data_IF_223414325835
#
_entry.id   IF_223414325835
#
_cell.length_a   1.000
_cell.length_b   1.000
_cell.length_c   1.000
_cell.angle_alpha   90.00
_cell.angle_beta   90.00
_cell.angle_gamma   90.00
#
_symmetry.space_group_name_H-M   'P 1'
#
loop_
_entity.id
_entity.type
_entity.pdbx_description
1 polymer ?
#
# COMPACT_ATOMS: atom_id res chain seq x y z
N UNK A 1 -17.64 13.37 -21.07
CA UNK A 1 -16.39 11.78 -21.36
C UNK A 1 -15.13 12.57 -20.79
N UNK A 2 -14.61 12.19 -19.75
CA UNK A 2 -13.17 12.00 -19.22
C UNK A 2 -12.21 11.11 -19.80
N UNK A 3 -11.14 11.85 -20.47
CA UNK A 3 -10.20 10.50 -21.22
C UNK A 3 -9.57 9.95 -20.35
N UNK A 4 -9.76 8.19 -20.34
CA UNK A 4 -9.24 7.20 -19.74
C UNK A 4 -7.60 7.34 -20.12
N UNK A 5 -6.69 8.21 -19.33
CA UNK A 5 -5.18 8.31 -19.83
C UNK A 5 -4.84 6.68 -19.23
N UNK A 6 -4.81 5.45 -19.94
CA UNK A 6 -3.85 4.17 -19.48
C UNK A 6 -2.14 4.50 -19.76
N UNK A 7 -1.74 4.82 -18.28
CA UNK A 7 -0.25 4.31 -18.67
C UNK A 7 0.29 2.77 -18.77
N UNK A 8 0.55 2.26 -19.74
CA UNK A 8 0.27 1.04 -19.72
C UNK A 8 2.13 1.06 -20.15
N UNK A 9 2.85 0.23 -19.32
CA UNK A 9 3.78 -0.84 -18.80
C UNK A 9 3.20 -2.52 -18.58
N UNK A 10 4.00 -3.37 -19.73
CA UNK A 10 3.22 -4.39 -19.91
C UNK A 10 2.77 -5.49 -18.69
N UNK A 11 3.39 -5.09 -17.74
CA UNK A 11 3.08 -5.92 -16.49
C UNK A 11 2.37 -4.82 -15.11
N UNK A 12 2.05 -3.86 -15.70
CA UNK A 12 1.55 -2.61 -14.80
C UNK A 12 0.66 -1.65 -15.18
N UNK A 13 -0.67 -1.39 -14.72
CA UNK A 13 -1.69 -1.28 -15.93
C UNK A 13 -2.28 0.04 -14.60
N UNK A 14 -2.36 1.25 -15.50
CA UNK A 14 -3.40 2.53 -14.36
C UNK A 14 -4.77 2.74 -15.04
N UNK A 15 -5.81 2.80 -14.04
CA UNK A 15 -6.90 3.33 -14.72
C UNK A 15 -7.33 4.67 -13.85
N UNK A 16 -7.41 5.91 -14.19
CA UNK A 16 -7.58 7.24 -13.39
C UNK A 16 -9.12 7.50 -14.07
N UNK A 17 -9.53 7.45 -12.59
CA UNK A 17 -10.83 7.74 -12.39
C UNK A 17 -11.20 8.89 -11.04
N UNK A 18 -11.10 10.40 -11.60
CA UNK A 18 -11.04 11.52 -11.20
C UNK A 18 -10.11 11.65 -9.99
N UNK A 19 -10.40 11.36 -8.94
CA UNK A 19 -9.47 11.64 -7.88
C UNK A 19 -8.96 10.33 -7.11
N UNK A 20 -9.24 9.49 -8.08
CA UNK A 20 -8.83 7.78 -7.36
C UNK A 20 -8.07 7.01 -8.60
N UNK A 21 -6.76 6.89 -8.77
CA UNK A 21 -5.94 6.44 -9.62
C UNK A 21 -5.90 4.83 -8.89
N UNK A 22 -6.39 3.72 -10.07
CA UNK A 22 -6.22 1.95 -9.72
C UNK A 22 -5.12 1.54 -10.40
N UNK A 23 -3.94 0.96 -9.67
CA UNK A 23 -2.81 0.34 -10.28
C UNK A 23 -3.43 -0.98 -9.91
N UNK A 24 -2.65 -1.54 -10.95
CA UNK A 24 -3.15 -3.23 -11.49
C UNK A 24 -1.59 -3.80 -11.79
N UNK A 25 -1.69 -4.82 -10.67
CA UNK A 25 -0.75 -5.83 -11.10
C UNK A 25 -0.80 -6.84 -12.28
N UNK A 26 -0.70 -6.57 -13.54
CA UNK A 26 -1.23 -7.36 -14.89
C UNK A 26 -0.44 -8.23 -15.14
N UNK A 27 -0.64 -9.58 -14.45
CA UNK A 27 0.04 -11.01 -14.48
C UNK A 27 -0.69 -12.08 -14.41
N UNK A 28 -2.19 -11.85 -15.01
CA UNK A 28 -3.66 -13.08 -14.32
C UNK A 28 -3.12 -14.11 -14.60
N UNK A 29 -2.67 -14.59 -15.70
CA UNK A 29 -2.42 -15.76 -15.99
C UNK A 29 -0.80 -16.18 -14.98
N UNK A 30 -0.35 -15.70 -14.48
CA UNK A 30 0.95 -16.28 -13.52
C UNK A 30 0.15 -15.88 -12.13
N UNK A 31 -1.24 -15.46 -11.83
CA UNK A 31 -1.56 -14.73 -10.57
C UNK A 31 -1.20 -13.79 -10.10
N UNK A 32 -1.04 -12.83 -10.83
CA UNK A 32 -0.36 -11.50 -10.99
C UNK A 32 1.67 -11.60 -9.77
N UNK A 33 1.89 -12.56 -10.02
CA UNK A 33 3.42 -12.92 -9.84
C UNK A 33 3.91 -11.89 -9.88
N UNK A 34 4.96 -11.31 -8.72
CA UNK A 34 6.07 -9.97 -9.13
C UNK A 34 7.32 -10.30 -9.78
N UNK A 35 7.77 -9.66 -11.17
CA UNK A 35 8.73 -9.39 -10.72
C UNK A 35 9.42 -8.31 -11.12
N UNK A 36 11.08 -8.18 -11.41
CA UNK A 36 11.89 -7.20 -11.27
C UNK A 36 11.59 -5.89 -12.15
N UNK A 37 10.97 -5.92 -13.68
CA UNK A 37 10.16 -5.37 -14.18
C UNK A 37 9.16 -4.75 -13.59
N UNK A 38 7.79 -5.66 -13.19
CA UNK A 38 6.80 -5.26 -12.52
C UNK A 38 6.94 -3.95 -11.33
N UNK A 39 8.09 -4.02 -10.53
CA UNK A 39 7.84 -3.21 -9.31
C UNK A 39 8.60 -2.30 -10.24
N UNK A 40 9.93 -2.41 -10.95
CA UNK A 40 10.44 -1.25 -11.66
C UNK A 40 9.36 -0.16 -11.94
N UNK A 41 8.26 -0.90 -12.57
CA UNK A 41 7.64 -0.37 -13.31
C UNK A 41 6.54 0.30 -12.11
N UNK A 42 6.12 -0.19 -11.23
CA UNK A 42 5.10 0.13 -9.98
C UNK A 42 6.00 1.71 -9.54
N UNK A 43 7.10 1.42 -8.67
CA UNK A 43 8.09 2.82 -8.83
C UNK A 43 7.70 4.03 -9.65
N UNK A 44 8.15 3.85 -11.05
CA UNK A 44 7.91 5.19 -12.13
C UNK A 44 6.23 5.19 -12.14
N UNK A 45 5.37 4.43 -11.71
CA UNK A 45 3.52 5.01 -11.34
C UNK A 45 3.60 5.51 -10.70
N UNK A 46 3.80 5.09 -9.48
CA UNK A 46 3.94 5.75 -8.13
C UNK A 46 4.68 7.51 -8.09
N UNK A 47 6.02 7.50 -8.73
CA UNK A 47 6.76 8.31 -8.84
C UNK A 47 5.90 9.14 -9.86
N UNK A 48 4.95 8.80 -10.98
CA UNK A 48 4.28 9.95 -12.22
C UNK A 48 3.12 10.50 -11.24
N UNK A 49 2.38 9.55 -10.33
CA UNK A 49 1.30 9.88 -10.08
C UNK A 49 1.56 10.98 -8.64
N UNK A 50 2.57 11.03 -8.08
CA UNK A 50 2.82 11.79 -7.20
C UNK A 50 3.09 13.31 -7.86
N UNK A 51 3.54 14.07 -8.88
CA UNK A 51 4.04 15.42 -9.29
C UNK A 51 2.36 15.73 -9.80
N UNK A 52 1.44 14.98 -9.65
CA UNK A 52 0.16 14.80 -10.12
C UNK A 52 -0.96 15.61 -8.98
N UNK A 53 -1.03 16.84 -9.45
CA UNK A 53 -1.66 17.84 -8.45
C UNK A 53 -3.07 17.00 -8.08
N UNK A 54 -3.91 16.57 -8.70
CA UNK A 54 -5.27 15.94 -8.74
C UNK A 54 -5.43 14.58 -8.21
N UNK A 55 -4.36 13.47 -7.87
CA UNK A 55 -4.62 12.25 -7.55
C UNK A 55 -4.47 11.72 -5.78
N UNK A 56 -5.40 11.94 -5.01
CA UNK A 56 -5.20 11.92 -3.41
C UNK A 56 -5.45 10.53 -3.55
N UNK A 57 -5.24 9.77 -4.03
CA UNK A 57 -5.86 8.32 -3.41
C UNK A 57 -5.46 7.28 -4.29
N UNK A 58 -4.50 6.43 -4.20
CA UNK A 58 -4.28 5.14 -5.21
C UNK A 58 -4.90 3.80 -4.62
N UNK A 59 -5.84 3.00 -5.65
CA UNK A 59 -6.25 1.55 -5.11
C UNK A 59 -4.89 0.60 -5.60
N UNK A 60 -4.25 -0.52 -4.94
CA UNK A 60 -3.45 -1.17 -5.66
C UNK A 60 -4.13 -2.52 -5.59
N UNK A 61 -4.23 -2.87 -6.80
CA UNK A 61 -4.83 -3.99 -7.80
C UNK A 61 -4.21 -5.29 -7.95
N UNK A 62 -4.51 -6.52 -7.96
CA UNK A 62 -4.21 -7.41 -9.05
C UNK A 62 -5.58 -7.53 -10.03
N UNK A 63 -4.79 -7.63 -11.34
CA UNK A 63 -5.50 -7.76 -12.76
C UNK A 63 -6.45 -9.06 -12.14
N UNK A 64 -7.24 -9.20 -13.31
CA UNK A 64 -8.73 -10.03 -13.09
C UNK A 64 -9.18 -10.22 -11.66
N UNK A 65 -9.73 -11.34 -11.26
CA UNK A 65 -10.83 -11.07 -10.66
C UNK A 65 -10.41 -12.86 -9.22
N UNK A 66 -9.47 -13.35 -9.30
CA UNK A 66 -8.60 -14.23 -9.12
C UNK A 66 -8.27 -14.40 -7.74
N UNK A 67 -6.66 -13.39 -7.98
CA UNK A 67 -5.53 -13.00 -7.15
C UNK A 67 -5.30 -11.73 -7.19
N UNK A 68 -4.77 -11.12 -5.94
CA UNK A 68 -4.00 -10.04 -5.43
C UNK A 68 -2.69 -10.11 -5.95
N UNK A 69 -2.06 -11.03 -5.44
CA UNK A 69 -0.37 -11.28 -6.03
C UNK A 69 -0.43 -12.29 -5.18
N UNK A 70 0.24 -13.96 -5.61
CA UNK A 70 1.00 -14.39 -5.83
C UNK A 70 2.58 -14.54 -4.98
N UNK A 71 3.10 -13.34 -4.98
CA UNK A 71 4.59 -13.32 -4.64
C UNK A 71 5.36 -13.10 -5.55
N UNK A 72 6.40 -13.12 -5.37
CA UNK A 72 8.04 -12.93 -6.30
C UNK A 72 7.97 -14.58 -7.25
N UNK A 73 7.63 -14.22 -8.60
CA UNK A 73 8.24 -15.27 -9.17
C UNK A 73 9.40 -16.47 -9.13
N UNK A 74 8.97 -17.51 -8.65
CA UNK A 74 9.91 -18.19 -7.39
C UNK A 74 10.84 -18.64 -9.27
N UNK A 75 10.26 -18.87 -9.90
CA UNK A 75 11.33 -19.04 -11.46
C UNK A 75 12.66 -18.33 -11.36
N UNK A 76 12.26 -17.05 -11.12
CA UNK A 76 13.02 -15.63 -10.93
C UNK A 76 14.18 -15.84 -9.79
N UNK A 77 14.19 -16.61 -8.80
CA UNK A 77 15.00 -16.64 -7.68
C UNK A 77 16.36 -17.17 -8.10
N UNK A 78 17.80 -16.32 -8.03
CA UNK A 78 18.66 -16.76 -8.39
C UNK A 78 19.09 -18.15 -7.02
N UNK A 79 19.70 -19.22 -8.28
CA UNK A 79 20.00 -20.68 -7.57
C UNK A 79 21.64 -20.76 -7.80
N UNK A 80 22.21 -20.48 -6.74
CA UNK A 80 23.78 -20.64 -6.58
C UNK A 80 24.11 -21.61 -5.51
N UNK A 81 25.23 -22.37 -5.54
CA UNK A 81 25.87 -23.15 -4.41
C UNK A 81 26.69 -22.19 -3.50
N UNK A 82 26.96 -21.19 -3.68
CA UNK A 82 27.51 -20.37 -3.29
C UNK A 82 27.15 -19.11 -2.45
N UNK A 83 27.10 -18.83 -1.37
CA UNK A 83 26.00 -17.39 -0.63
C UNK A 83 26.82 -15.99 -1.71
N UNK A 84 25.72 -15.25 -2.53
CA UNK A 84 26.29 -13.91 -2.93
C UNK A 84 25.70 -12.70 -2.20
N UNK A 85 27.00 -12.37 -2.28
CA UNK A 85 26.77 -10.60 -1.17
C UNK A 85 26.29 -10.13 -2.12
N UNK A 86 24.96 -9.63 -1.64
CA UNK A 86 23.97 -8.83 -1.94
C UNK A 86 23.77 -7.74 -1.23
N UNK A 87 24.70 -7.90 0.27
CA UNK A 87 24.68 -6.52 1.12
C UNK A 87 25.34 -4.86 0.37
N UNK A 88 24.41 -4.21 0.60
CA UNK A 88 24.43 -2.49 -0.22
C UNK A 88 23.38 -2.58 -1.24
N UNK A 89 22.59 -3.93 -1.86
CA UNK A 89 21.59 -3.81 -2.85
C UNK A 89 20.22 -3.58 -2.41
N UNK A 90 19.54 -2.54 -2.63
CA UNK A 90 17.92 -2.57 -2.09
C UNK A 90 17.16 -3.60 -2.93
N UNK A 91 16.51 -4.65 -2.14
CA UNK A 91 16.00 -5.14 -3.11
C UNK A 91 14.93 -4.62 -3.71
N UNK A 92 14.39 -5.06 -4.94
CA UNK A 92 13.36 -4.23 -6.15
C UNK A 92 12.08 -4.21 -4.98
N UNK A 93 11.98 -5.47 -4.34
CA UNK A 93 10.36 -5.25 -3.54
C UNK A 93 10.35 -4.45 -2.40
N UNK A 94 11.81 -4.22 -2.05
CA UNK A 94 11.64 -3.38 -1.05
C UNK A 94 12.16 -1.68 -1.49
N UNK A 95 12.19 -1.24 -3.00
CA UNK A 95 12.59 0.05 -3.38
C UNK A 95 10.69 -0.35 -3.69
N UNK A 96 10.08 -1.22 -4.47
CA UNK A 96 8.32 -0.97 -4.54
C UNK A 96 7.91 -0.61 -3.12
N UNK A 97 8.32 -1.18 -2.27
CA UNK A 97 7.43 -0.72 -0.63
C UNK A 97 7.59 0.81 -0.72
N UNK A 98 9.03 1.09 -0.73
CA UNK A 98 9.14 2.68 -0.23
C UNK A 98 8.53 3.49 -1.19
N UNK A 99 8.39 3.21 -2.44
CA UNK A 99 7.94 3.97 -3.33
C UNK A 99 6.05 3.81 -2.82
N UNK A 100 5.58 3.13 -2.10
CA UNK A 100 4.40 3.14 -1.64
C UNK A 100 4.35 3.80 -0.38
N UNK A 101 4.93 3.72 0.36
CA UNK A 101 5.44 4.28 1.70
C UNK A 101 5.73 6.04 1.61
N UNK A 102 6.59 5.92 0.86
CA UNK A 102 6.83 7.43 0.28
C UNK A 102 5.83 8.40 -0.70
N UNK A 103 5.02 7.55 -1.19
CA UNK A 103 3.53 8.25 -2.13
C UNK A 103 2.87 8.97 -1.32
N UNK A 104 2.46 10.81 -1.64
CA UNK A 104 2.29 11.63 -0.55
C UNK A 104 0.86 10.94 -0.30
N UNK A 105 -0.02 10.27 -0.92
CA UNK A 105 -1.21 10.53 -0.13
C UNK A 105 -1.56 8.58 -0.03
N UNK A 106 -2.54 8.21 0.78
CA UNK A 106 -3.13 7.13 0.98
C UNK A 106 -3.02 6.16 -0.52
N UNK A 107 -2.66 4.58 0.11
CA UNK A 107 -2.40 3.62 -1.00
C UNK A 107 -3.18 2.57 0.04
N UNK A 108 -4.42 2.14 -1.05
CA UNK A 108 -5.62 1.16 -0.65
C UNK A 108 -5.08 -0.35 -1.00
N UNK A 109 -4.44 -1.26 -0.52
CA UNK A 109 -4.49 -2.84 -0.66
C UNK A 109 -6.08 -3.28 -1.34
N UNK A 110 -6.62 -3.57 -2.11
CA UNK A 110 -7.44 -4.20 -2.62
C UNK A 110 -7.38 -5.66 -3.02
N UNK A 111 -7.81 -6.29 -2.09
CA UNK A 111 -7.35 -7.78 -1.60
C UNK A 111 -8.60 -8.83 -2.17
N UNK A 112 -8.38 -9.64 -3.39
CA UNK A 112 -9.05 -10.49 -3.68
C UNK A 112 -8.34 -11.92 -3.90
N UNK A 113 -8.78 -12.96 -3.28
CA UNK A 113 -7.98 -14.29 -3.33
C UNK A 113 -6.40 -14.02 -2.82
N UNK A 114 -6.00 -14.24 -3.42
CA UNK A 114 -4.14 -14.95 -3.08
C UNK A 114 -3.39 -13.38 -2.82
N UNK A 115 -3.04 -13.17 -1.57
CA UNK A 115 -2.00 -12.40 -1.22
C UNK A 115 -0.60 -13.06 -0.70
N UNK A 116 0.10 -13.42 -1.38
CA UNK A 116 1.35 -14.37 -0.67
C UNK A 116 2.71 -13.99 -0.93
N UNK A 117 3.19 -14.68 0.42
CA UNK A 117 4.80 -13.96 0.31
C UNK A 117 5.15 -12.56 -0.48
N UNK A 118 5.57 -12.08 -1.24
CA UNK A 118 5.88 -10.78 -1.63
C UNK A 118 5.06 -9.73 -1.46
N UNK A 119 3.82 -10.79 -2.19
CA UNK A 119 2.44 -10.46 -2.35
C UNK A 119 1.67 -9.94 -1.04
N UNK A 120 2.01 -10.53 -0.03
CA UNK A 120 1.09 -10.27 1.38
C UNK A 120 2.11 -8.98 1.39
N UNK A 121 3.81 -9.17 1.57
CA UNK A 121 4.50 -8.09 1.96
C UNK A 121 3.83 -6.82 1.37
N UNK A 122 3.83 -6.67 -0.16
CA UNK A 122 3.00 -5.44 -0.65
C UNK A 122 1.90 -5.37 -0.54
N UNK A 123 0.97 -5.86 0.14
CA UNK A 123 -0.30 -5.73 0.47
C UNK A 123 -0.18 -4.65 2.22
N UNK A 124 0.79 -5.31 2.33
CA UNK A 124 1.37 -5.17 4.22
C UNK A 124 1.82 -3.60 4.40
N UNK A 125 2.67 -3.16 3.04
CA UNK A 125 3.28 -1.59 2.58
C UNK A 125 2.10 -0.91 2.39
N UNK A 126 1.11 -1.03 2.20
CA UNK A 126 -0.17 -0.08 1.49
C UNK A 126 -0.63 0.37 2.78
N UNK A 127 -1.02 1.50 3.08
CA UNK A 127 -1.62 1.98 3.93
C UNK A 127 -3.02 1.61 4.91
N UNK A 128 -3.60 1.16 4.28
CA UNK A 128 -5.24 0.76 3.62
C UNK A 128 -4.78 -0.93 3.29
N UNK A 129 -5.84 -1.92 4.03
CA UNK A 129 -6.17 -3.45 3.28
C UNK A 129 -7.28 -3.57 3.45
N UNK A 130 -8.08 -3.78 2.43
CA UNK A 130 -9.06 -4.41 2.15
C UNK A 130 -9.76 -5.76 1.68
N UNK A 131 -9.46 -6.79 2.32
CA UNK A 131 -10.20 -8.22 1.84
C UNK A 131 -11.58 -8.31 1.42
N UNK A 132 -11.54 -8.92 0.39
CA UNK A 132 -12.64 -10.16 0.24
C UNK A 132 -13.04 -11.43 1.35
N UNK A 133 -14.02 -12.02 1.20
CA UNK A 133 -14.13 -12.98 1.69
C UNK A 133 -13.67 -14.58 1.39
N UNK A 134 -12.72 -14.14 -0.35
CA UNK A 134 -11.61 -14.84 -1.07
C UNK A 134 -10.63 -15.02 -0.46
N UNK A 135 -10.18 -13.78 0.21
CA UNK A 135 -8.70 -13.38 0.18
C UNK A 135 -7.92 -14.45 1.26
N UNK A 136 -6.69 -14.69 1.13
CA UNK A 136 -5.89 -15.90 1.63
C UNK A 136 -4.86 -15.17 1.94
N UNK A 137 -3.89 -14.97 2.20
CA UNK A 137 -2.89 -14.69 2.82
C UNK A 137 -1.91 -15.13 3.84
N UNK A 138 -0.82 -15.13 3.10
CA UNK A 138 0.46 -15.64 4.37
C UNK A 138 2.19 -15.46 3.23
N UNK A 139 2.83 -16.54 4.52
CA UNK A 139 4.27 -15.81 3.69
C UNK A 139 4.98 -17.36 4.03
N UNK A 140 4.89 -18.30 3.11
CA UNK A 140 5.42 -19.37 2.92
C UNK A 140 7.22 -19.15 2.70
N UNK A 141 7.53 -18.91 3.00
CA UNK A 141 9.32 -18.68 2.93
C UNK A 141 9.86 -19.44 3.47
N UNK A 142 9.16 -20.08 5.01
CA UNK A 142 9.93 -21.67 5.78
C UNK A 142 9.44 -22.36 5.04
N UNK A 143 8.59 -22.96 4.15
CA UNK A 143 8.62 -24.13 3.49
C UNK A 143 8.92 -23.87 1.92
N UNK A 144 9.83 -22.91 1.68
CA UNK A 144 10.65 -22.89 0.64
C UNK A 144 11.97 -22.60 1.27
N UNK A 145 12.33 -23.13 2.23
CA UNK A 145 13.63 -23.11 2.85
C UNK A 145 14.52 -21.68 3.00
N UNK A 146 13.72 -20.15 2.75
CA UNK A 146 14.16 -18.81 2.61
C UNK A 146 13.80 -18.23 3.93
N UNK A 147 15.17 -17.75 4.53
CA UNK A 147 14.92 -16.71 5.85
C UNK A 147 14.37 -15.26 4.85
N UNK A 148 12.99 -15.14 5.54
CA UNK A 148 12.81 -13.95 5.08
C UNK A 148 13.43 -12.88 5.02
N UNK A 149 13.71 -11.43 4.12
CA UNK A 149 14.43 -11.01 4.43
C UNK A 149 13.90 -9.68 5.29
N UNK A 150 15.19 -9.24 6.12
CA UNK A 150 15.24 -8.58 7.36
C UNK A 150 13.99 -7.13 7.41
N UNK A 151 14.18 -6.81 6.08
CA UNK A 151 13.07 -5.18 6.05
C UNK A 151 11.83 -5.85 5.54
N UNK A 152 11.55 -6.80 5.24
CA UNK A 152 10.02 -7.71 5.56
C UNK A 152 9.63 -7.78 7.06
N UNK A 153 10.68 -8.39 7.10
CA UNK A 153 10.55 -8.71 8.90
C UNK A 153 9.88 -7.86 9.69
N UNK A 154 11.07 -6.74 9.54
CA UNK A 154 10.58 -5.47 10.14
C UNK A 154 9.33 -4.90 10.23
N UNK A 155 8.80 -4.78 8.45
CA UNK A 155 7.27 -4.49 8.52
C UNK A 155 5.76 -5.38 9.14
N UNK A 156 6.07 -6.58 8.84
CA UNK A 156 5.63 -7.69 9.63
C UNK A 156 5.42 -7.25 11.08
N UNK A 157 6.42 -7.17 11.87
CA UNK A 157 6.85 -7.10 12.79
C UNK A 157 6.35 -6.00 13.71
N UNK A 158 6.50 -4.55 12.60
CA UNK A 158 6.36 -3.02 13.40
C UNK A 158 4.03 -3.24 13.31
N UNK A 159 3.54 -4.47 12.02
CA UNK A 159 2.03 -4.20 11.92
C UNK A 159 1.45 -5.07 12.52
N UNK A 160 1.83 -6.19 12.66
CA UNK A 160 1.19 -7.19 13.81
C UNK A 160 1.95 -7.82 14.91
N UNK A 161 3.10 -7.15 14.91
CA UNK A 161 3.65 -7.06 16.80
C UNK A 161 4.83 -8.76 16.68
N UNK A 162 5.60 -9.10 17.66
CA UNK A 162 5.81 -10.23 17.43
C UNK A 162 5.24 -11.55 17.52
N UNK A 163 4.28 -12.16 17.94
CA UNK A 163 3.74 -13.37 18.10
C UNK A 163 3.04 -13.40 16.53
N UNK A 164 2.12 -12.93 16.33
CA UNK A 164 1.90 -12.67 15.09
C UNK A 164 2.72 -12.92 13.70
N UNK A 165 4.01 -12.18 13.76
CA UNK A 165 4.63 -12.09 12.87
C UNK A 165 5.68 -13.89 12.74
N UNK A 166 6.03 -13.97 14.19
CA UNK A 166 6.33 -15.33 14.42
C UNK A 166 5.28 -16.65 13.75
N UNK A 167 4.59 -16.32 14.14
CA UNK A 167 3.40 -17.76 13.93
C UNK A 167 3.16 -17.96 12.14
N UNK A 168 3.14 -16.41 11.13
CA UNK A 168 3.13 -16.57 10.29
C UNK A 168 4.38 -16.64 9.57
N UNK A 169 5.41 -16.68 9.60
CA UNK A 169 6.90 -16.53 9.16
C UNK A 169 7.04 -18.36 9.85
N UNK A 170 7.37 -18.95 10.80
CA UNK A 170 7.62 -19.84 11.12
C UNK A 170 6.66 -21.26 10.73
N UNK A 171 5.60 -20.75 10.59
CA UNK A 171 4.27 -21.72 10.13
C UNK A 171 4.42 -22.24 8.34
N UNK A 172 4.08 -20.70 8.34
CA UNK A 172 4.29 -20.71 6.15
C UNK A 172 3.37 -20.57 5.97
N UNK A 173 2.02 -21.10 7.26
CA UNK A 173 0.73 -21.08 6.51
C UNK A 173 -0.38 -19.95 5.80
N UNK A 174 -0.99 -20.34 5.10
CA UNK A 174 -2.03 -18.92 4.48
C UNK A 174 -2.88 -19.21 5.41
N UNK A 175 -4.09 -18.00 5.24
CA UNK A 175 -4.95 -17.71 6.24
C UNK A 175 -5.93 -17.39 5.34
N UNK A 176 -6.95 -17.34 5.93
CA UNK A 176 -8.26 -16.82 5.09
C UNK A 176 -8.90 -15.97 5.71
N UNK A 177 -9.98 -15.03 5.57
CA UNK A 177 -10.54 -13.85 5.46
C UNK A 177 -10.48 -13.21 6.51
N UNK A 178 -11.30 -14.29 7.29
CA UNK A 178 -11.73 -14.41 9.43
C UNK A 178 -10.44 -14.37 9.65
N UNK A 179 -9.23 -15.28 9.70
CA UNK A 179 -8.12 -15.36 9.78
C UNK A 179 -7.32 -14.19 10.09
N UNK A 180 -7.47 -13.70 8.69
CA UNK A 180 -6.61 -12.43 8.22
C UNK A 180 -7.37 -10.72 8.82
N UNK A 181 -8.11 -10.81 9.30
CA UNK A 181 -8.81 -9.65 9.90
C UNK A 181 -8.48 -9.78 11.41
N UNK A 182 -8.42 -10.85 11.53
CA UNK A 182 -8.19 -11.16 13.37
C UNK A 182 -6.80 -10.87 13.62
N UNK A 183 -5.88 -11.79 12.26
CA UNK A 183 -4.53 -10.95 13.11
C UNK A 183 -4.30 -10.08 12.69
N UNK A 184 -5.03 -9.08 11.83
CA UNK A 184 -4.44 -7.41 11.51
C UNK A 184 -3.70 -7.38 10.15
N UNK A 185 -4.07 -8.28 9.24
CA UNK A 185 -3.20 -8.37 7.85
C UNK A 185 -4.09 -7.66 6.85
N UNK A 186 -5.58 -7.67 7.39
CA UNK A 186 -6.57 -6.39 6.63
C UNK A 186 -7.22 -6.01 7.49
N UNK A 187 -7.76 -4.72 7.27
CA UNK A 187 -8.27 -3.66 8.01
C UNK A 187 -9.87 -4.17 7.66
N UNK A 188 -10.19 -4.44 6.86
CA UNK A 188 -11.63 -5.06 6.66
C UNK A 188 -11.84 -6.12 5.94
N UNK A 189 -12.75 -6.64 6.23
CA UNK A 189 -13.29 -7.77 4.93
C UNK A 189 -14.87 -7.87 4.83
N UNK A 190 -14.78 -7.80 3.13
CA UNK A 190 -16.27 -7.58 2.75
C UNK A 190 -16.76 -8.91 1.75
N UNK A 191 -17.93 -8.91 1.24
CA UNK A 191 -18.41 -10.22 0.78
C UNK A 191 -17.74 -9.45 -0.67
N UNK A 192 -17.03 -10.74 -1.75
CA UNK A 192 -16.65 -10.52 -2.88
C UNK A 192 -17.20 -9.84 -4.27
N UNK A 193 -18.85 -10.05 -4.08
CA UNK A 193 -19.33 -8.74 -5.07
C UNK A 193 -19.29 -7.41 -4.34
N UNK A 194 -18.97 -6.94 -3.35
CA UNK A 194 -19.31 -5.59 -2.98
C UNK A 194 -17.81 -4.84 -2.82
N UNK A 195 -16.74 -5.96 -2.79
CA UNK A 195 -15.04 -5.49 -2.98
C UNK A 195 -15.10 -3.83 -3.24
N UNK A 196 -15.11 -3.75 -4.94
CA UNK A 196 -15.03 -3.24 -5.36
C UNK A 196 -15.50 -1.91 -4.72
N UNK A 197 -16.53 -1.41 -4.85
CA UNK A 197 -18.10 -0.77 -3.70
C UNK A 197 -17.42 -0.27 -2.88
N UNK A 198 -17.31 -1.19 -1.84
CA UNK A 198 -16.46 -0.76 -0.46
C UNK A 198 -15.66 0.01 -0.48
N UNK A 199 -14.28 -0.34 -0.96
CA UNK A 199 -13.19 0.41 -1.49
C UNK A 199 -12.95 1.52 -1.93
N UNK A 200 -14.09 1.53 -3.32
CA UNK A 200 -14.04 2.78 -4.00
C UNK A 200 -14.81 3.92 -3.12
N UNK A 201 -15.46 3.38 -1.98
CA UNK A 201 -16.42 4.35 -1.16
C UNK A 201 -15.66 5.32 -0.44
N UNK A 202 -14.82 4.52 0.28
CA UNK A 202 -13.79 4.82 1.18
C UNK A 202 -12.75 5.42 0.93
N UNK A 203 -12.29 5.11 -0.56
CA UNK A 203 -10.94 5.85 -1.47
C UNK A 203 -11.09 7.53 -2.07
N UNK A 204 -13.29 7.29 -1.84
CA UNK A 204 -13.39 8.48 -2.55
C UNK A 204 -14.01 9.73 -1.08
N UNK A 205 -14.62 8.82 0.34
CA UNK A 205 -14.01 9.29 1.20
C UNK A 205 -12.88 9.99 1.80
N UNK A 206 -11.60 9.43 1.56
CA UNK A 206 -10.23 9.86 2.14
C UNK A 206 -9.95 10.79 0.95
N UNK A 207 -10.37 10.75 -0.74
CA UNK A 207 -10.12 11.75 -1.65
C UNK A 207 -10.90 13.07 -1.66
N UNK A 208 -12.04 13.19 -0.65
CA UNK A 208 -12.84 14.58 -0.10
C UNK A 208 -11.97 15.28 0.96
N UNK A 209 -11.19 14.65 1.99
CA UNK A 209 -10.61 14.95 2.06
C UNK A 209 -9.68 16.14 2.42
N UNK A 210 -9.28 17.03 2.89
CA UNK A 210 -8.21 18.34 2.46
C UNK A 210 -6.55 17.63 3.04
N UNK A 211 -6.32 17.88 1.24
CA UNK A 211 -4.79 17.12 0.90
C UNK A 211 -3.62 17.71 1.89
N UNK A 212 -3.51 18.53 2.16
CA UNK A 212 -2.76 19.23 3.57
C UNK A 212 -2.40 18.47 4.63
N UNK A 213 -3.81 17.53 5.17
CA UNK A 213 -4.01 17.09 6.54
C UNK A 213 -3.56 15.53 6.31
N UNK A 214 -4.38 15.06 5.17
CA UNK A 214 -3.95 13.77 4.35
C UNK A 214 -2.58 13.39 3.79
N UNK A 215 -1.57 14.10 3.52
CA UNK A 215 -0.61 13.80 3.07
C UNK A 215 0.26 14.15 4.33
N UNK A 216 -0.06 14.99 5.53
CA UNK A 216 0.87 15.44 6.62
C UNK A 216 0.41 14.36 7.86
N UNK A 217 -0.52 13.71 7.87
CA UNK A 217 -0.82 12.59 8.16
C UNK A 217 -0.01 11.24 8.12
N UNK A 218 -0.11 11.21 6.93
CA UNK A 218 0.55 9.95 6.17
C UNK A 218 2.57 9.94 6.46
N UNK A 219 2.48 11.25 6.60
CA UNK A 219 3.59 11.40 7.06
C UNK A 219 4.10 11.35 8.23
N UNK A 220 3.57 11.69 9.11
CA UNK A 220 3.65 11.26 10.49
C UNK A 220 3.59 10.04 11.10
N UNK A 221 2.61 9.04 10.82
CA UNK A 221 2.54 8.18 11.17
C UNK A 221 3.77 7.46 10.75
N UNK A 222 4.20 7.31 9.58
CA UNK A 222 5.58 6.84 8.81
C UNK A 222 6.84 7.08 9.69
N UNK A 223 6.62 8.34 10.35
CA UNK A 223 7.85 8.83 11.47
C UNK A 223 7.49 8.15 13.12
N UNK A 224 6.66 8.43 13.34
CA UNK A 224 6.25 7.46 14.58
C UNK A 224 6.26 6.29 14.13
N UNK A 225 6.09 5.53 13.34
CA UNK A 225 5.77 4.21 13.32
C UNK A 225 7.48 3.76 12.76
N UNK A 226 8.16 4.06 12.36
CA UNK A 226 10.05 3.82 12.49
C UNK A 226 10.53 3.58 13.75
N UNK A 227 10.66 5.34 14.98
CA UNK A 227 11.25 4.59 15.44
C UNK A 227 10.25 4.61 17.52
N UNK A 228 10.81 3.81 18.02
CA UNK A 228 10.14 3.72 19.43
C UNK A 228 9.81 5.20 20.25
N UNK A 229 10.66 5.77 19.73
CA UNK A 229 10.97 7.73 20.39
C UNK A 229 11.89 8.67 19.06
N UNK A 230 10.41 9.66 18.91
CA UNK A 230 11.08 10.73 18.39
C UNK A 230 12.47 11.37 18.59
N UNK A 231 13.08 11.63 17.88
CA UNK A 231 14.27 12.78 17.76
C UNK A 231 13.48 14.20 17.78
N UNK A 232 14.38 15.08 18.27
CA UNK A 232 14.26 16.52 18.57
C UNK A 232 13.74 16.88 16.78
N UNK A 233 14.71 16.32 16.11
CA UNK A 233 14.47 17.01 14.68
C UNK A 233 13.09 16.09 13.69
N UNK A 234 12.74 15.32 14.44
CA UNK A 234 11.35 14.24 14.02
C UNK A 234 10.70 15.59 14.73
N UNK A 235 10.46 15.67 15.72
CA UNK A 235 9.29 16.56 16.34
C UNK A 235 9.33 17.84 16.01
N UNK A 236 10.11 18.21 15.54
CA UNK A 236 10.44 19.87 14.52
C UNK A 236 10.03 19.80 13.90
N UNK A 237 10.01 18.90 12.31
CA UNK A 237 9.42 18.62 11.37
C UNK A 237 8.20 17.52 11.60
N UNK A 238 7.26 17.55 12.49
CA UNK A 238 6.13 16.78 12.57
C UNK A 238 5.15 18.36 13.13
N UNK A 239 6.13 19.31 13.92
CA UNK A 239 4.74 20.67 14.25
C UNK A 239 5.07 21.68 12.89
N UNK A 240 6.29 20.95 12.38
CA UNK A 240 6.34 22.03 10.91
C UNK A 240 4.73 21.68 9.83
N UNK A 241 4.48 20.29 9.90
CA UNK A 241 3.45 20.08 9.20
C UNK A 241 2.37 20.30 9.41
N UNK A 242 1.73 19.98 10.59
CA UNK A 242 0.65 20.79 12.06
C UNK A 242 0.82 22.62 11.81
N UNK A 243 1.66 22.88 11.88
CA UNK A 243 1.73 24.48 11.82
C UNK A 243 1.62 25.10 9.60
N UNK A 244 2.09 24.06 9.43
CA UNK A 244 1.33 24.39 7.92
C UNK A 244 -0.09 24.11 7.39
N UNK A 245 -0.54 23.13 8.37
CA UNK A 245 -1.82 22.86 7.67
C UNK A 245 -2.96 23.94 8.77
N UNK A 246 -2.33 24.18 9.69
CA UNK A 246 -2.97 25.83 10.38
C UNK A 246 -3.59 26.87 9.67
N UNK A 247 -1.87 27.27 8.72
CA UNK A 247 -1.97 28.81 8.11
C UNK A 247 -2.90 28.04 6.44
N UNK A 248 -2.76 26.99 6.66
CA UNK A 248 -3.61 26.80 4.64
C UNK A 248 -4.67 28.07 4.52
N UNK A 249 -5.46 27.30 3.67
CA UNK A 249 -6.69 28.28 2.71
C UNK A 249 -7.87 26.74 2.94
N UNK A 250 -7.16 25.82 3.51
CA UNK A 250 -8.03 24.36 3.77
C UNK A 250 -8.62 24.80 5.29
N UNK A 251 -7.73 25.41 6.66
CA UNK A 251 -8.63 25.48 7.80
C UNK A 251 -9.39 26.35 7.54
N UNK A 252 -9.15 27.19 6.69
CA UNK A 252 -10.27 28.67 6.44
C UNK A 252 -11.51 28.40 5.41
N UNK A 253 -11.29 27.04 4.83
CA UNK A 253 -12.91 27.14 4.04
C UNK A 253 -13.44 25.84 5.03
N UNK A 254 -12.74 25.13 5.89
CA UNK A 254 -13.36 24.09 6.87
C UNK A 254 -13.91 25.12 7.67
N UNK A 255 -13.47 26.21 8.42
CA UNK A 255 -14.43 26.65 9.55
C UNK A 255 -15.69 28.15 8.64
N UNK A 256 -15.35 28.32 7.50
CA UNK A 256 -16.66 28.90 6.60
C UNK A 256 -17.82 27.74 6.12
N UNK A 257 -16.97 26.87 6.01
CA UNK A 257 -18.24 25.33 5.53
C UNK A 257 -18.96 25.25 6.93
N UNK A 258 -18.16 24.49 7.91
CA UNK A 258 -18.89 24.78 9.33
C UNK A 258 -19.74 25.80 9.59
N UNK A 259 -19.32 27.08 9.59
CA UNK A 259 -20.46 28.11 9.50
C UNK A 259 -22.09 28.31 8.85
N UNK A 260 -21.54 28.15 7.59
CA UNK A 260 -22.48 27.94 6.75
C UNK A 260 -22.99 26.84 6.02
N UNK A 261 -22.57 25.44 7.15
CA UNK A 261 -23.73 23.85 6.84
C UNK A 261 -23.87 24.00 5.75
N UNK A 262 -22.77 23.53 5.19
CA UNK A 262 -22.55 23.38 3.89
C UNK A 262 -21.17 22.27 3.63
N UNK A 263 -21.06 21.61 3.03
CA UNK A 263 -19.48 20.83 2.11
C UNK A 263 -18.69 21.60 2.39
N UNK A 264 -17.19 21.40 2.96
CA UNK A 264 -15.87 22.16 2.39
C UNK A 264 -15.63 21.94 0.92
N UNK A 265 -14.77 22.53 0.48
CA UNK A 265 -14.56 22.59 -0.81
C UNK A 265 -12.62 23.12 -0.36
N UNK A 266 -12.12 21.91 -0.42
CA UNK A 266 -10.23 21.87 -0.34
C UNK A 266 -9.60 21.90 -1.51
N UNK A 267 -8.40 22.87 -1.50
CA UNK A 267 -7.66 22.92 -2.72
C UNK A 267 -6.09 22.44 -2.26
N UNK A 268 -6.04 21.88 -0.97
CA UNK A 268 -4.85 21.93 -0.33
C UNK A 268 -3.70 23.03 -0.92
N UNK A 269 -4.40 24.22 -0.56
CA UNK A 269 -3.39 25.58 -0.75
C UNK A 269 -2.95 26.10 0.68
#
# INVERSE_FOLDING_TARGET
MMERRLFMAEEILVRDEGRISTILINRPDKKNALTVTCLGSLCRVLQYLSYRKNVPVVVLRGAGEESFCAGFDIASLPVTEQPVDMRGESPPLEEALRAIENYPYPVIAMIRGAALGGGCELALGCDIRIGARSAVMGVPSAKLGLVYPHQGLRRFYRKLGPSRCAEILFTGRSYRADDCLTMGLVNHIVDDGVLEEFTYSMAGEIAANAPLAITGTKRALAVIGTYPRLEKGDEDDLDALFLKSLASADIKEARAAFFERRKPRFKGL
#
